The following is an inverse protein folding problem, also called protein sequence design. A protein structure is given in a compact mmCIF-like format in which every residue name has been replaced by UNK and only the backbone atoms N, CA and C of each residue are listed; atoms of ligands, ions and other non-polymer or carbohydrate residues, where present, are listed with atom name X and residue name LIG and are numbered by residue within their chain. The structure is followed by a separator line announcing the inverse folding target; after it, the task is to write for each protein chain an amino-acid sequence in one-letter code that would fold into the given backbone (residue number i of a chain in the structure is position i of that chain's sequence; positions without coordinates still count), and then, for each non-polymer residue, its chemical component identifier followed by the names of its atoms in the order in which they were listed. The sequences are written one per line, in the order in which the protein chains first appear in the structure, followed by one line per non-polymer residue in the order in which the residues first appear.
data_IF_373672543414
#
_entry.id   IF_373672543414
#
_cell.length_a   1.000
_cell.length_b   1.000
_cell.length_c   1.000
_cell.angle_alpha   90.00
_cell.angle_beta   90.00
_cell.angle_gamma   90.00
#
_symmetry.space_group_name_H-M   'P 1'
#
loop_
_entity.id
_entity.type
_entity.pdbx_description
1 polymer ?
#
# COMPACT_ATOMS: atom_id res chain seq x y z
N UNK A 1 -3.15 11.20 -4.58
CA UNK A 1 -4.04 9.90 -4.48
C UNK A 1 -3.83 8.97 -4.33
N UNK A 2 -3.75 8.32 -3.29
CA UNK A 2 -3.58 6.87 -2.53
C UNK A 2 -4.51 5.66 -3.02
N UNK A 3 -4.33 4.54 -3.43
CA UNK A 3 -4.74 3.35 -3.93
C UNK A 3 -4.29 2.34 -3.24
N UNK A 4 -5.24 1.60 -2.26
CA UNK A 4 -4.66 0.45 -1.30
C UNK A 4 -5.06 -0.41 -2.13
N UNK A 5 -4.24 -1.99 -1.92
CA UNK A 5 -4.71 -2.98 -2.06
C UNK A 5 -6.19 -3.56 -0.95
N UNK A 6 -6.37 -4.97 -1.31
CA UNK A 6 -7.13 -5.50 0.02
C UNK A 6 -6.72 -5.20 1.15
N UNK A 7 -7.40 -4.53 2.15
CA UNK A 7 -7.49 -3.73 3.63
C UNK A 7 -7.40 -5.10 4.44
N UNK A 8 -6.62 -5.17 5.41
CA UNK A 8 -6.14 -5.78 6.47
C UNK A 8 -6.04 -5.31 7.91
N UNK A 9 -6.63 -5.65 8.78
CA UNK A 9 -6.26 -5.60 10.06
C UNK A 9 -4.72 -5.75 10.85
N UNK A 10 -4.10 -6.37 9.78
CA UNK A 10 -2.70 -7.36 10.79
C UNK A 10 -1.55 -6.12 11.20
N UNK A 11 -1.65 -6.62 12.17
CA UNK A 11 -0.86 -5.40 12.86
C UNK A 11 1.08 -5.19 12.26
N UNK A 12 0.91 -4.58 11.71
CA UNK A 12 2.44 -4.88 10.59
C UNK A 12 2.51 -3.48 10.11
N UNK A 13 3.83 -3.10 9.67
CA UNK A 13 3.99 -2.46 8.61
C UNK A 13 4.88 -2.65 7.57
N UNK A 14 4.34 -3.19 6.53
CA UNK A 14 4.60 -4.15 5.36
C UNK A 14 4.26 -3.27 3.87
N UNK A 15 4.53 -2.77 3.47
CA UNK A 15 4.27 -1.78 2.29
C UNK A 15 5.49 -2.18 1.13
N UNK A 16 4.79 -1.73 -0.36
CA UNK A 16 5.29 -1.34 -1.46
C UNK A 16 4.63 -0.33 -1.97
N UNK A 17 5.20 0.66 -3.23
CA UNK A 17 4.26 1.13 -3.94
C UNK A 17 4.76 1.38 -5.16
N UNK A 18 3.03 1.43 -6.25
CA UNK A 18 3.62 1.76 -7.52
C UNK A 18 2.51 2.99 -8.21
N UNK A 19 3.38 3.16 -9.53
CA UNK A 19 2.95 4.19 -9.67
C UNK A 19 1.55 4.13 -10.53
N UNK A 20 0.78 5.38 -10.87
CA UNK A 20 -0.24 5.54 -11.48
C UNK A 20 0.15 4.65 -13.13
N UNK A 21 -1.26 3.41 -13.28
CA UNK A 21 -0.64 2.62 -14.81
C UNK A 21 0.18 1.49 -14.25
N UNK A 22 0.50 1.19 -12.93
CA UNK A 22 1.23 -0.05 -12.92
C UNK A 22 0.20 -0.65 -12.00
N UNK A 23 0.07 -1.98 -12.20
CA UNK A 23 -0.85 -3.40 -11.00
C UNK A 23 0.40 -3.41 -10.02
N UNK A 24 -0.70 -3.44 -9.09
CA UNK A 24 -0.21 -3.80 -7.82
C UNK A 24 0.70 -5.09 -7.32
N UNK A 25 1.49 -5.19 -7.03
CA UNK A 25 2.24 -6.31 -7.64
C UNK A 25 1.98 -7.17 -5.77
N UNK A 26 0.47 -7.07 -5.15
CA UNK A 26 0.42 -7.37 -4.35
C UNK A 26 -1.29 -7.53 -3.64
N UNK A 27 -1.87 -8.56 -3.31
CA UNK A 27 -3.42 -8.44 -3.32
C UNK A 27 -4.05 -7.87 -2.12
N UNK A 28 -2.99 -7.79 -1.04
CA UNK A 28 -3.47 -7.41 -0.29
C UNK A 28 -2.32 -6.26 0.67
N UNK A 29 -3.36 -5.35 1.89
CA UNK A 29 -2.10 -4.52 2.76
C UNK A 29 -3.13 -4.10 4.12
N UNK A 30 -2.23 -4.09 4.95
CA UNK A 30 -2.75 -3.63 6.55
C UNK A 30 -3.04 -2.14 6.46
N UNK A 31 -4.32 -1.81 7.21
CA UNK A 31 -4.41 -0.54 7.66
C UNK A 31 -3.28 0.45 8.17
N UNK A 32 -2.41 -0.40 8.89
CA UNK A 32 -1.17 0.10 9.88
C UNK A 32 -0.39 0.43 8.73
N UNK A 33 -0.14 -0.50 7.43
CA UNK A 33 0.91 0.40 6.54
C UNK A 33 0.11 1.32 5.71
N UNK A 34 -1.05 1.26 5.40
CA UNK A 34 -1.09 2.93 4.89
C UNK A 34 -1.10 3.89 5.36
N UNK A 35 -1.16 3.51 6.98
CA UNK A 35 -0.88 5.23 7.89
C UNK A 35 0.33 5.32 7.67
N UNK A 36 0.89 4.23 7.88
CA UNK A 36 2.99 4.54 8.03
C UNK A 36 2.89 5.27 6.74
N UNK A 37 2.85 5.03 5.06
CA UNK A 37 2.88 5.98 4.19
C UNK A 37 2.52 7.31 4.19
N UNK A 38 0.94 7.12 4.94
CA UNK A 38 0.36 8.62 5.08
C UNK A 38 1.24 9.30 6.28
N UNK A 39 1.86 8.69 7.51
CA UNK A 39 2.42 9.69 8.10
C UNK A 39 4.13 10.26 7.25
N UNK A 40 3.90 9.40 6.75
CA UNK A 40 5.69 10.10 5.51
C UNK A 40 5.28 11.36 4.49
N UNK A 41 3.92 11.11 3.96
CA UNK A 41 3.72 12.48 3.26
C UNK A 41 3.81 13.60 4.08
N UNK A 42 2.92 13.45 5.57
CA UNK A 42 2.76 14.46 6.76
C UNK A 42 4.27 14.98 7.04
N UNK A 43 5.75 14.11 6.90
CA UNK A 43 6.56 14.40 7.71
C UNK A 43 7.04 14.84 6.10
N UNK A 44 7.07 15.03 4.70
CA UNK A 44 7.18 15.49 3.77
C UNK A 44 6.18 16.58 3.08
N UNK A 45 5.79 17.09 2.78
CA UNK A 45 4.55 17.28 1.99
C UNK A 45 5.05 17.05 0.47
N UNK A 46 6.17 17.37 0.13
CA UNK A 46 6.46 17.65 -0.93
C UNK A 46 6.57 15.90 -1.77
N UNK A 47 7.23 15.51 -1.26
CA UNK A 47 7.38 13.52 -1.58
C UNK A 47 6.11 12.99 -2.07
N UNK A 48 4.68 13.15 -2.38
CA UNK A 48 4.02 12.27 -3.20
C UNK A 48 2.83 13.59 -3.31
N UNK A 49 3.06 14.69 -3.73
CA UNK A 49 2.45 15.99 -4.37
C UNK A 49 2.24 16.07 -5.93
N UNK A 50 0.76 15.42 -5.83
CA UNK A 50 0.21 15.23 -6.75
C UNK A 50 0.60 13.71 -7.55
N UNK A 51 1.23 13.23 -6.92
CA UNK A 51 1.23 11.49 -7.36
C UNK A 51 0.05 10.77 -7.15
N UNK A 52 -0.14 9.97 -7.78
CA UNK A 52 -1.22 8.36 -7.98
C UNK A 52 0.00 7.85 -7.45
N UNK A 53 -0.29 6.54 -5.88
CA UNK A 53 0.06 5.61 -5.61
C UNK A 53 -0.73 4.62 -5.27
N UNK A 54 -0.28 3.72 -5.82
CA UNK A 54 -0.86 2.38 -5.31
C UNK A 54 0.34 1.53 -4.21
N UNK A 55 -0.55 0.98 -3.35
CA UNK A 55 0.21 0.79 -2.20
C UNK A 55 -0.30 -0.61 -1.66
N UNK A 56 0.50 -1.97 -1.88
CA UNK A 56 -0.20 -3.03 -1.61
C UNK A 56 1.37 -3.69 -0.97
N UNK A 57 1.07 -4.99 0.26
CA UNK A 57 2.14 -5.60 0.81
C UNK A 57 3.30 -6.53 -0.45
N UNK A 58 4.36 -6.36 0.10
CA UNK A 58 5.44 -7.44 -0.96
C UNK A 58 5.18 -8.80 -0.67
N UNK A 59 5.17 -9.42 -1.12
CA UNK A 59 5.13 -11.07 -1.85
C UNK A 59 4.14 -11.44 -1.60
N UNK A 60 2.57 -10.62 -1.37
CA UNK A 60 1.65 -11.54 -1.52
C UNK A 60 0.70 -11.42 -2.92
N UNK A 61 1.51 -11.32 -3.97
CA UNK A 61 1.68 -12.06 -5.71
C UNK A 61 1.21 -13.71 -5.58
N UNK A 62 0.61 -13.92 -4.52
CA UNK A 62 0.39 -14.94 -4.28
C UNK A 62 -1.16 -15.42 -5.28
N UNK A 63 -1.54 -16.07 -6.50
CA UNK A 63 -2.79 -16.90 -6.94
C UNK A 63 -3.99 -16.64 -7.04
N UNK A 64 -3.87 -16.18 -5.37
CA UNK A 64 -5.18 -16.22 -4.59
C UNK A 64 -5.46 -15.70 -3.00
N UNK A 65 -6.51 -15.05 -2.91
CA UNK A 65 -6.22 -14.18 -1.45
C UNK A 65 -6.59 -15.35 -0.21
N UNK A 66 -5.69 -15.46 0.74
CA UNK A 66 -5.58 -16.32 1.50
C UNK A 66 -7.05 -15.98 2.74
N UNK A 67 -7.85 -16.18 2.71
CA UNK A 67 -8.98 -16.63 3.59
C UNK A 67 -8.91 -18.01 3.75
N UNK A 68 -7.97 -17.92 5.37
CA UNK A 68 -8.39 -18.93 6.48
C UNK A 68 -9.27 -18.63 7.48
#
# INVERSE_FOLDING_TARGET
MIRAAGLTDSDEVAYETTKKGEPFKGTEVSRKSVAAYVMKILEDFGFASRSDVGIDKPGTDGDKPTFL
#
